data_IF_561117929322
#
_entry.id   IF_561117929322
#
_cell.length_a   1.000
_cell.length_b   1.000
_cell.length_c   1.000
_cell.angle_alpha   90.00
_cell.angle_beta   90.00
_cell.angle_gamma   90.00
#
_symmetry.space_group_name_H-M   'P 1'
#
loop_
_entity.id
_entity.type
_entity.pdbx_description
1 polymer ?
#
# COMPACT_ATOMS: atom_id res chain seq x y z
N UNK A 1 -28.31 -17.05 8.45
CA UNK A 1 -26.86 -16.96 9.26
C UNK A 1 -26.02 -17.88 7.48
N UNK A 2 -25.18 -16.78 7.45
CA UNK A 2 -24.86 -16.93 5.79
C UNK A 2 -23.15 -18.20 6.81
N UNK A 3 -23.19 -19.25 5.75
CA UNK A 3 -22.01 -20.07 6.34
C UNK A 3 -20.91 -19.33 5.29
N UNK A 4 -20.02 -19.23 6.19
CA UNK A 4 -18.50 -18.50 5.01
C UNK A 4 -18.03 -19.65 5.18
N UNK A 5 -16.72 -19.94 3.78
CA UNK A 5 -16.13 -21.43 3.65
C UNK A 5 -14.47 -20.60 4.04
N UNK A 6 -13.40 -20.86 4.47
CA UNK A 6 -12.20 -20.58 4.27
C UNK A 6 -12.02 -19.60 3.50
N UNK A 7 -11.68 -20.01 2.20
CA UNK A 7 -11.44 -19.18 0.77
C UNK A 7 -12.64 -17.63 1.02
N UNK A 8 -13.46 -17.72 1.34
CA UNK A 8 -14.56 -16.49 1.74
C UNK A 8 -13.76 -15.60 2.59
N UNK A 9 -13.63 -15.89 4.07
CA UNK A 9 -13.05 -15.46 4.91
C UNK A 9 -11.76 -14.87 4.72
N UNK A 10 -10.80 -15.52 4.00
CA UNK A 10 -10.08 -14.82 3.73
C UNK A 10 -9.82 -13.95 2.77
N UNK A 11 -10.83 -13.82 1.62
CA UNK A 11 -11.30 -12.96 0.81
C UNK A 11 -11.62 -11.51 1.70
N UNK A 12 -12.34 -11.76 2.30
CA UNK A 12 -13.24 -10.90 3.16
C UNK A 12 -12.32 -10.24 4.08
N UNK A 13 -11.18 -11.03 5.02
CA UNK A 13 -10.37 -10.55 5.65
C UNK A 13 -9.02 -9.70 4.74
N UNK A 14 -8.66 -9.90 3.95
CA UNK A 14 -8.36 -9.73 2.87
C UNK A 14 -8.44 -7.64 2.57
N UNK A 15 -9.87 -7.90 2.15
CA UNK A 15 -10.45 -6.87 1.74
C UNK A 15 -11.17 -5.51 2.73
N UNK A 16 -10.86 -6.07 4.27
CA UNK A 16 -11.09 -5.29 5.85
C UNK A 16 -9.67 -4.96 5.35
N UNK A 17 -8.85 -5.51 5.43
CA UNK A 17 -7.20 -5.24 5.70
C UNK A 17 -7.14 -4.03 4.19
N UNK A 18 -7.39 -4.21 3.56
CA UNK A 18 -7.02 -2.78 2.72
C UNK A 18 -7.60 -1.94 2.88
N UNK A 19 -9.20 -1.88 2.90
CA UNK A 19 -9.82 -0.71 3.65
C UNK A 19 -9.22 0.07 4.98
N UNK A 20 -8.60 -0.81 5.74
CA UNK A 20 -7.50 -0.45 6.82
C UNK A 20 -7.04 0.74 6.69
N UNK A 21 -6.16 -0.37 5.48
CA UNK A 21 -4.73 0.66 4.82
C UNK A 21 -5.03 2.51 4.54
N UNK A 22 -5.99 1.94 3.60
CA UNK A 22 -6.10 2.89 2.92
C UNK A 22 -7.21 3.94 4.10
N UNK A 23 -7.79 3.83 5.26
CA UNK A 23 -8.25 4.73 5.73
C UNK A 23 -7.07 5.46 6.74
N UNK A 24 -6.23 4.92 6.54
CA UNK A 24 -5.29 5.93 7.58
C UNK A 24 -4.25 6.50 6.26
N UNK A 25 -4.54 8.01 6.91
CA UNK A 25 -3.97 9.07 6.17
C UNK A 25 -2.70 8.79 5.71
N UNK A 26 -1.80 8.62 6.71
CA UNK A 26 -0.32 8.04 6.42
C UNK A 26 -0.26 7.02 5.41
N UNK A 27 -0.69 5.92 5.62
CA UNK A 27 -0.15 4.78 4.18
C UNK A 27 -0.88 5.15 2.97
N UNK A 28 -1.99 6.22 2.66
CA UNK A 28 -3.12 6.69 1.71
C UNK A 28 -1.37 7.51 0.93
N UNK A 29 -0.97 8.60 2.07
CA UNK A 29 0.26 9.42 1.53
C UNK A 29 1.06 8.94 0.70
N UNK A 30 1.22 7.76 1.32
CA UNK A 30 2.88 6.69 0.91
C UNK A 30 2.40 6.26 -0.69
N UNK A 31 0.79 5.61 -0.47
CA UNK A 31 0.69 5.23 -2.31
C UNK A 31 0.59 6.01 -2.61
N UNK A 32 -0.02 7.59 -2.40
CA UNK A 32 -0.55 8.14 -3.50
C UNK A 32 0.85 9.10 -3.88
N UNK A 33 2.01 9.36 -3.12
CA UNK A 33 2.70 10.24 -3.74
C UNK A 33 4.15 9.03 -4.41
N UNK A 34 3.74 7.99 -4.65
CA UNK A 34 4.55 7.03 -5.50
C UNK A 34 3.73 6.20 -6.67
N UNK A 35 3.00 6.81 -7.08
CA UNK A 35 2.18 6.63 -8.00
C UNK A 35 2.73 6.33 -9.88
N UNK A 36 3.33 7.99 -10.01
CA UNK A 36 4.63 8.01 -10.88
C UNK A 36 5.59 7.55 -11.08
N UNK A 37 6.16 8.13 -9.58
CA UNK A 37 7.53 7.85 -9.65
C UNK A 37 7.72 7.18 -8.75
N UNK A 38 8.97 6.34 -8.01
CA UNK A 38 8.86 5.65 -6.92
C UNK A 38 10.31 6.51 -6.20
N UNK A 39 10.16 6.14 -5.10
CA UNK A 39 10.53 6.42 -4.00
C UNK A 39 11.20 5.58 -3.07
N UNK A 40 12.43 5.78 -2.13
CA UNK A 40 12.92 5.31 -0.94
C UNK A 40 11.98 5.32 0.38
N UNK A 41 12.00 4.29 1.49
CA UNK A 41 11.53 4.43 2.63
C UNK A 41 12.25 5.75 2.96
N UNK A 42 13.62 6.35 2.89
CA UNK A 42 13.72 7.67 3.50
C UNK A 42 13.38 8.78 3.00
N UNK A 43 13.21 8.61 1.59
CA UNK A 43 12.43 9.65 0.93
C UNK A 43 11.33 9.84 0.98
N UNK A 44 10.28 9.10 1.19
CA UNK A 44 9.18 8.88 1.94
C UNK A 44 9.11 9.50 3.42
N UNK A 45 9.98 8.94 4.40
CA UNK A 45 10.13 9.27 5.65
C UNK A 45 10.37 10.95 5.47
N UNK A 46 11.41 11.43 5.00
CA UNK A 46 11.09 13.04 4.86
C UNK A 46 10.45 13.67 4.22
N UNK A 47 9.52 12.86 2.94
CA UNK A 47 8.41 13.80 2.35
C UNK A 47 7.46 13.69 3.44
N UNK A 48 7.12 13.10 4.06
CA UNK A 48 5.81 13.24 4.95
C UNK A 48 6.11 13.28 5.96
N UNK A 49 7.56 13.40 6.93
CA UNK A 49 7.03 13.75 7.88
C UNK A 49 7.04 13.19 9.05
N UNK A 50 7.28 11.76 8.76
CA UNK A 50 6.85 10.35 9.45
C UNK A 50 7.93 9.70 10.04
N UNK A 51 8.01 9.05 11.06
CA UNK A 51 9.43 8.46 11.68
C UNK A 51 9.62 7.32 10.47
N UNK A 52 11.32 6.93 10.20
CA UNK A 52 11.84 5.82 9.24
C UNK A 52 10.88 4.48 9.88
N UNK A 53 11.19 4.08 11.08
CA UNK A 53 10.63 2.95 11.86
C UNK A 53 9.30 2.85 11.05
N UNK A 54 8.23 3.68 11.21
CA UNK A 54 7.12 4.20 11.37
C UNK A 54 6.21 3.68 9.28
N UNK A 55 7.22 4.42 8.72
CA UNK A 55 7.39 4.29 7.60
C UNK A 55 7.33 2.60 6.77
N UNK A 56 8.82 1.97 7.42
CA UNK A 56 8.63 0.69 7.34
C UNK A 56 7.96 0.08 7.36
N UNK A 57 7.18 0.18 8.94
CA UNK A 57 6.25 -0.98 8.90
C UNK A 57 5.30 -0.55 8.04
N UNK A 58 5.02 0.61 7.61
CA UNK A 58 3.33 0.77 6.72
C UNK A 58 3.84 -0.05 5.42
N UNK A 59 4.82 0.14 4.74
CA UNK A 59 5.53 -0.77 3.48
C UNK A 59 5.48 -2.22 3.49
N UNK A 60 5.92 -2.72 4.70
CA UNK A 60 5.63 -3.90 5.19
C UNK A 60 4.16 -4.58 4.98
N UNK A 61 3.05 -3.58 5.45
CA UNK A 61 2.32 -4.25 5.44
C UNK A 61 1.26 -3.64 4.17
N UNK A 62 1.83 -2.66 3.09
CA UNK A 62 1.11 -2.52 1.77
C UNK A 62 2.01 -3.63 1.11
N UNK A 63 2.99 -3.68 1.19
CA UNK A 63 3.87 -4.87 0.56
C UNK A 63 2.99 -6.17 0.48
N UNK A 64 2.63 -6.76 1.42
CA UNK A 64 2.04 -7.72 2.27
C UNK A 64 0.60 -7.78 1.43
N UNK A 65 -0.15 -6.83 1.46
CA UNK A 65 -1.53 -6.53 0.37
C UNK A 65 -1.03 -6.68 -1.13
N UNK A 66 -0.18 -6.45 -1.19
CA UNK A 66 -0.01 -6.29 -2.81
C UNK A 66 -0.31 -4.72 -2.94
N UNK A 67 -0.66 -3.72 -2.30
CA UNK A 67 -0.85 -2.42 -2.89
C UNK A 67 0.80 -2.10 -3.21
N UNK A 68 1.45 -2.10 -2.71
CA UNK A 68 2.90 -1.91 -3.48
C UNK A 68 3.92 -2.43 -3.59
N UNK A 69 5.28 -2.40 -4.62
CA UNK A 69 6.31 -3.66 -4.98
C UNK A 69 7.28 -2.68 -4.87
N UNK A 70 8.35 -3.35 -4.95
CA UNK A 70 9.91 -2.95 -5.38
C UNK A 70 9.74 -2.49 -7.06
N UNK A 71 10.00 -1.44 -7.51
CA UNK A 71 10.02 -1.03 -8.82
C UNK A 71 11.51 -0.87 -9.17
N UNK A 72 12.35 -0.76 -8.40
CA UNK A 72 13.72 -0.76 -8.65
C UNK A 72 14.80 -0.52 -7.63
N UNK A 73 16.30 -0.28 -7.64
CA UNK A 73 17.17 0.09 -6.86
C UNK A 73 17.73 1.40 -6.83
N UNK A 74 18.05 2.03 -5.67
CA UNK A 74 19.38 2.96 -5.63
C UNK A 74 20.53 2.92 -5.37
N UNK A 75 21.55 2.96 -5.90
CA UNK A 75 22.30 2.88 -5.11
C UNK A 75 23.27 4.30 -4.53
N UNK A 76 23.73 4.15 -3.47
CA UNK A 76 24.28 5.13 -2.96
C UNK A 76 26.05 5.35 -3.15
N UNK A 77 26.26 5.99 -3.09
CA UNK A 77 28.32 6.35 -3.23
C UNK A 77 29.04 5.40 -2.08
N UNK A 78 28.31 5.12 -1.02
CA UNK A 78 28.98 3.96 -0.48
C UNK A 78 28.51 2.47 -0.96
N UNK A 79 28.21 2.93 -1.76
CA UNK A 79 27.49 1.35 -2.63
C UNK A 79 26.54 0.33 -1.68
N UNK A 80 25.50 0.94 -0.58
CA UNK A 80 24.51 0.73 -0.44
C UNK A 80 23.07 0.62 -0.96
N UNK A 81 22.89 -0.38 -1.06
CA UNK A 81 21.61 -0.69 -2.24
C UNK A 81 20.39 -0.62 -1.19
N UNK A 82 19.47 0.92 -1.78
CA UNK A 82 17.72 0.79 -1.27
C UNK A 82 16.61 0.19 -2.02
N UNK A 83 15.92 -0.50 -1.81
CA UNK A 83 14.26 -0.51 -2.19
C UNK A 83 13.76 0.77 -3.05
N UNK A 84 13.25 0.87 -4.09
CA UNK A 84 12.77 2.02 -4.54
C UNK A 84 11.46 1.31 -4.63
N UNK A 85 9.83 1.81 -4.46
CA UNK A 85 8.83 1.40 -4.18
C UNK A 85 7.97 2.44 -4.63
N UNK A 86 6.87 1.29 -5.83
CA UNK A 86 6.03 1.86 -6.52
C UNK A 86 4.38 1.65 -5.84
N UNK A 87 3.58 2.08 -6.29
CA UNK A 87 2.15 1.79 -5.87
C UNK A 87 1.82 0.90 -7.05
N UNK A 88 0.90 -0.13 -6.89
CA UNK A 88 0.37 -0.74 -7.66
C UNK A 88 -1.07 -0.57 -7.81
N UNK A 89 -1.51 0.66 -7.79
CA UNK A 89 -3.19 1.29 -7.86
C UNK A 89 -2.67 2.62 -7.84
N UNK A 90 -3.46 3.29 -8.45
CA UNK A 90 -4.10 4.57 -8.62
C UNK A 90 -5.12 5.20 -7.90
N UNK A 91 -5.86 4.45 -7.51
CA UNK A 91 -7.45 4.81 -7.62
C UNK A 91 -7.48 3.79 -6.51
N UNK A 92 -9.12 3.63 -5.68
CA UNK A 92 -9.37 3.05 -4.90
C UNK A 92 -11.46 3.43 -4.53
N UNK A 93 -12.24 2.85 -4.44
CA UNK A 93 -13.17 3.46 -4.38
C UNK A 93 -13.85 1.96 -3.10
N UNK A 94 -14.32 2.85 -1.70
CA UNK A 94 -14.82 2.24 -0.76
C UNK A 94 -16.44 2.64 -0.88
N UNK A 95 -17.30 1.31 -0.80
CA UNK A 95 -18.89 1.20 -0.44
C UNK A 95 -18.72 1.02 0.38
N UNK A 96 -20.21 1.28 1.16
CA UNK A 96 -20.85 1.00 2.21
C UNK A 96 -22.01 1.30 2.30
N UNK A 97 -22.83 -0.04 1.56
CA UNK A 97 -24.26 0.45 1.72
C UNK A 97 -25.28 -1.08 2.39
N UNK A 98 -24.62 -1.90 3.23
CA UNK A 98 -25.13 -2.72 4.17
C UNK A 98 -24.00 -2.71 4.85
N UNK A 99 -23.92 -3.90 6.37
CA UNK A 99 -23.15 -3.53 6.72
C UNK A 99 -21.35 -4.35 6.48
N UNK A 100 -21.79 -4.52 5.21
CA UNK A 100 -20.62 -4.95 4.49
C UNK A 100 -19.90 -3.87 3.44
N UNK A 101 -18.85 -3.66 3.58
CA UNK A 101 -17.97 -2.89 2.15
C UNK A 101 -18.01 -3.62 1.22
N UNK A 102 -17.64 -2.60 0.44
CA UNK A 102 -17.12 -3.12 -0.78
C UNK A 102 -15.72 -2.19 -1.66
N UNK A 103 -14.77 -2.89 -2.07
CA UNK A 103 -13.83 -1.92 -2.48
C UNK A 103 -13.60 -2.58 -4.06
N UNK A 104 -13.43 -1.30 -4.50
CA UNK A 104 -12.91 -1.33 -6.03
C UNK A 104 -11.36 -0.15 -6.28
N UNK A 105 -10.51 -1.05 -7.08
CA UNK A 105 -9.03 -0.68 -6.87
C UNK A 105 -8.88 -0.44 -8.36
N UNK A 106 -8.11 0.91 -8.46
CA UNK A 106 -7.78 0.93 -10.12
C UNK A 106 -6.80 0.83 -10.51
N UNK A 107 -5.90 -0.35 -11.02
CA UNK A 107 -4.73 -0.49 -11.73
C UNK A 107 -3.62 0.73 -11.99
N UNK A 108 -2.56 0.99 -11.29
CA UNK A 108 -1.61 1.89 -11.50
C UNK A 108 -1.39 0.92 -13.28
N UNK A 109 -0.72 1.96 -13.95
CA UNK A 109 -0.17 2.31 -15.14
C UNK A 109 1.18 1.38 -15.21
N UNK A 110 1.53 0.48 -15.34
CA UNK A 110 3.02 -0.85 -15.49
C UNK A 110 3.84 0.08 -16.66
N UNK A 111 4.85 0.51 -16.15
CA UNK A 111 5.64 1.13 -17.17
C UNK A 111 7.31 1.23 -16.40
#
# INVERSE_FOLDING_TARGET
MVRITLPQLKKHDVTQKVIEMLADAESRAIIFSIIRKGKTAAELSEKHKIPLSSVYKKISDLEELTLIHVDSWKISEKGRRFKVYRSRIKGAEISIKKPEASLALTQNDVK
#
